data_IF_779370779137
#
_entry.id   IF_779370779137
#
_cell.length_a   1.000
_cell.length_b   1.000
_cell.length_c   1.000
_cell.angle_alpha   90.00
_cell.angle_beta   90.00
_cell.angle_gamma   90.00
#
_symmetry.space_group_name_H-M   'P 1'
#
loop_
_entity.id
_entity.type
_entity.pdbx_description
1 polymer ?
#
# COMPACT_ATOMS: atom_id res chain seq x y z
N UNK A 1 10.39 13.91 -7.70
CA UNK A 1 9.62 13.03 -7.23
C UNK A 1 8.92 12.49 -7.90
N UNK A 2 8.42 10.97 -8.63
CA UNK A 2 7.40 11.19 -9.50
C UNK A 2 6.33 9.92 -8.34
N UNK A 3 6.46 9.05 -8.00
CA UNK A 3 6.12 7.79 -6.96
C UNK A 3 6.36 7.56 -5.62
N UNK A 4 5.88 7.70 -4.55
CA UNK A 4 5.71 7.10 -3.41
C UNK A 4 5.15 6.01 -3.13
N UNK A 5 5.81 4.69 -2.58
CA UNK A 5 5.38 3.45 -2.23
C UNK A 5 5.21 3.63 -0.73
N UNK A 6 4.32 3.94 -0.06
CA UNK A 6 4.15 3.61 2.02
C UNK A 6 3.51 2.07 1.45
N UNK A 7 4.73 1.08 2.62
CA UNK A 7 4.24 -0.34 2.89
C UNK A 7 4.57 -0.44 4.11
N UNK A 8 3.39 -0.29 4.64
CA UNK A 8 3.19 -0.59 6.18
C UNK A 8 3.42 -2.27 6.70
N UNK A 9 4.79 -2.44 8.01
CA UNK A 9 5.07 -3.62 8.34
C UNK A 9 4.84 -4.04 9.84
N UNK A 10 4.08 -5.09 10.14
CA UNK A 10 3.69 -5.67 11.42
C UNK A 10 4.26 -7.08 11.18
N UNK A 11 5.72 -7.49 11.89
CA UNK A 11 5.69 -9.07 11.82
C UNK A 11 5.80 -9.77 10.10
N UNK A 12 6.73 -8.83 9.52
CA UNK A 12 6.82 -9.03 7.95
C UNK A 12 8.12 -9.57 7.53
N UNK A 13 8.96 -9.96 9.00
CA UNK A 13 10.51 -10.23 8.45
C UNK A 13 10.49 -11.51 7.26
N UNK A 14 9.83 -12.18 6.80
CA UNK A 14 9.64 -12.84 5.76
C UNK A 14 9.14 -12.34 4.37
N UNK A 15 8.77 -11.27 3.98
CA UNK A 15 8.47 -10.70 2.98
C UNK A 15 9.31 -9.42 2.89
N UNK A 16 9.77 -8.76 3.50
CA UNK A 16 10.56 -7.13 3.37
C UNK A 16 11.25 -7.30 2.42
N UNK A 17 12.49 -8.08 2.61
CA UNK A 17 13.08 -8.12 1.58
C UNK A 17 12.96 -8.52 0.12
N UNK A 18 12.45 -9.62 -0.05
CA UNK A 18 11.67 -9.92 -1.14
C UNK A 18 10.50 -8.94 -2.48
N UNK A 19 10.03 -8.23 -1.03
CA UNK A 19 9.20 -7.12 -1.45
C UNK A 19 10.41 -5.89 -2.06
N UNK A 20 11.44 -5.08 -1.57
CA UNK A 20 11.97 -4.46 -1.68
C UNK A 20 12.85 -5.03 -3.26
N UNK A 21 13.10 -6.18 -3.14
CA UNK A 21 13.58 -6.76 -4.65
C UNK A 21 12.98 -6.80 -5.26
N UNK A 22 11.71 -7.26 -5.67
CA UNK A 22 10.62 -6.98 -6.78
C UNK A 22 10.24 -5.61 -6.70
N UNK A 23 10.02 -4.85 -6.18
CA UNK A 23 9.44 -3.32 -6.32
C UNK A 23 11.09 -2.44 -7.01
N UNK A 24 11.95 -2.86 -6.43
CA UNK A 24 13.47 -2.40 -6.86
C UNK A 24 13.31 -2.73 -8.56
N UNK A 25 13.45 -3.89 -8.84
CA UNK A 25 13.20 -4.34 -10.40
C UNK A 25 12.21 -4.47 -11.27
N UNK A 26 11.07 -3.99 -10.57
CA UNK A 26 9.98 -3.51 -11.42
C UNK A 26 10.28 -1.47 -11.78
N UNK A 27 10.46 -1.12 -10.85
CA UNK A 27 10.56 0.63 -10.67
C UNK A 27 12.07 0.72 -11.77
N UNK A 28 12.77 -0.47 -11.43
CA UNK A 28 14.37 0.23 -12.18
C UNK A 28 13.87 0.59 -13.86
N UNK A 29 14.72 1.67 -14.40
CA UNK A 29 14.67 2.16 -15.55
C UNK A 29 13.12 2.97 -16.43
N UNK A 30 12.44 2.85 -15.40
CA UNK A 30 10.93 3.12 -15.80
C UNK A 30 11.18 4.69 -16.08
N UNK A 31 12.09 5.44 -16.29
CA UNK A 31 12.34 6.86 -16.84
C UNK A 31 11.51 7.98 -15.89
N UNK A 32 11.15 7.45 -14.46
CA UNK A 32 10.81 8.27 -13.44
C UNK A 32 11.85 7.54 -12.04
N UNK A 33 11.64 9.06 -11.24
CA UNK A 33 12.15 8.43 -9.91
C UNK A 33 10.83 8.54 -8.88
N UNK A 34 11.74 7.47 -7.69
CA UNK A 34 10.55 6.32 -7.06
C UNK A 34 10.83 6.54 -5.56
N UNK A 35 10.27 6.08 -4.45
CA UNK A 35 10.86 6.03 -3.36
C UNK A 35 9.64 5.14 -2.43
N UNK A 36 10.54 4.32 -1.43
CA UNK A 36 10.05 3.00 -1.03
C UNK A 36 9.67 3.35 0.43
N UNK A 37 8.94 4.29 1.13
CA UNK A 37 8.43 3.87 2.35
C UNK A 37 8.36 2.79 3.32
N UNK A 38 8.75 2.21 4.28
CA UNK A 38 8.38 1.09 4.94
C UNK A 38 8.64 1.72 6.47
N UNK A 39 7.41 1.57 6.81
CA UNK A 39 7.10 2.29 8.35
C UNK A 39 6.70 0.58 8.96
N UNK A 40 7.88 0.33 9.97
CA UNK A 40 7.77 -0.81 11.08
C UNK A 40 6.69 -0.56 12.14
N UNK A 41 5.32 -1.12 12.26
CA UNK A 41 4.59 -0.47 13.10
C UNK A 41 4.82 -1.95 14.96
N UNK A 42 6.31 -1.56 15.07
CA UNK A 42 6.55 -1.96 16.38
C UNK A 42 6.54 -3.93 16.28
N UNK A 43 7.09 -4.43 15.13
CA UNK A 43 7.04 -5.97 15.08
C UNK A 43 8.16 -5.93 15.95
N UNK A 44 7.81 -7.39 16.25
CA UNK A 44 8.55 -8.30 17.69
C UNK A 44 9.63 -9.23 17.09
N UNK A 45 9.40 -9.14 15.76
CA UNK A 45 10.27 -10.13 14.76
C UNK A 45 11.74 -9.66 14.45
N UNK A 46 12.33 -10.03 13.49
CA UNK A 46 13.50 -9.22 12.54
C UNK A 46 13.16 -8.36 11.66
N UNK A 47 11.49 -8.07 11.77
CA UNK A 47 11.20 -6.98 10.33
C UNK A 47 12.11 -5.59 10.63
N UNK A 48 12.29 -5.41 11.47
CA UNK A 48 13.02 -4.12 11.83
C UNK A 48 14.68 -4.27 11.08
N UNK A 49 15.29 -5.12 12.17
CA UNK A 49 16.89 -5.30 11.28
C UNK A 49 16.79 -5.85 9.67
N UNK A 50 16.31 -6.25 9.12
CA UNK A 50 15.96 -6.67 8.14
C UNK A 50 15.77 -5.19 6.74
N UNK A 51 14.66 -4.45 7.46
CA UNK A 51 14.39 -3.10 6.79
C UNK A 51 15.83 -2.25 7.06
N UNK A 52 16.48 -1.97 8.29
CA UNK A 52 17.91 -1.62 8.67
C UNK A 52 18.88 -2.08 7.68
N UNK A 53 18.97 -3.27 7.18
CA UNK A 53 19.87 -3.79 6.15
C UNK A 53 19.07 -3.34 5.10
N UNK A 54 18.39 -3.62 4.36
CA UNK A 54 17.87 -2.81 2.94
C UNK A 54 18.18 -1.36 3.13
N UNK A 55 17.89 -0.53 4.19
CA UNK A 55 18.24 0.84 4.31
C UNK A 55 20.03 0.94 3.84
N UNK A 56 20.72 0.32 4.58
CA UNK A 56 21.84 0.04 4.63
C UNK A 56 23.23 0.26 2.93
N UNK A 57 21.85 -1.26 2.52
CA UNK A 57 22.16 -1.13 0.74
C UNK A 57 22.02 -0.45 -0.18
N UNK A 58 20.26 0.03 0.01
CA UNK A 58 19.68 1.12 -1.05
C UNK A 58 20.25 2.20 -1.40
N UNK A 59 20.13 2.20 -2.80
CA UNK A 59 20.50 3.92 -3.17
C UNK A 59 18.83 4.85 -2.27
N UNK A 60 19.25 5.87 -2.44
CA UNK A 60 18.82 6.99 -1.52
C UNK A 60 17.43 7.48 -1.55
N UNK A 61 16.73 6.50 -2.44
CA UNK A 61 14.71 5.85 -2.64
C UNK A 61 14.31 5.27 -1.27
N UNK A 62 14.96 4.67 -0.36
CA UNK A 62 14.42 4.10 0.65
C UNK A 62 14.63 4.76 2.15
N UNK A 63 13.08 4.71 2.63
CA UNK A 63 12.89 5.25 3.71
C UNK A 63 12.48 4.30 4.83
N UNK A 64 12.88 4.07 5.90
CA UNK A 64 12.43 3.35 6.80
C UNK A 64 11.24 3.74 8.12
N UNK A 65 10.90 4.40 8.79
CA UNK A 65 10.17 4.76 9.76
C UNK A 65 9.49 3.48 10.87
N UNK A 66 10.04 3.74 11.62
CA UNK A 66 9.83 2.74 13.06
C UNK A 66 9.56 3.29 14.27
N UNK A 67 8.42 2.49 14.36
CA UNK A 67 7.56 2.68 15.90
C UNK A 67 7.99 1.90 17.00
N UNK A 68 8.07 3.01 18.31
CA UNK A 68 8.40 2.21 19.86
C UNK A 68 7.38 0.89 19.59
N UNK A 69 6.13 0.68 19.45
CA UNK A 69 5.10 0.00 19.76
C UNK A 69 4.19 -0.36 18.88
N UNK A 70 3.49 -1.49 18.84
CA UNK A 70 2.18 -1.35 17.59
C UNK A 70 1.16 -0.41 17.69
N UNK A 71 0.85 0.27 16.92
CA UNK A 71 0.04 1.71 17.06
C UNK A 71 -1.10 1.15 15.86
N UNK A 72 -1.23 0.27 14.92
CA UNK A 72 -2.15 -0.19 14.11
C UNK A 72 -1.54 0.50 12.03
N UNK A 73 -1.98 -0.49 11.70
CA UNK A 73 -1.89 -0.26 10.18
C UNK A 73 -2.50 1.46 9.44
N UNK A 74 -3.33 1.76 10.23
CA UNK A 74 -3.62 3.45 9.82
C UNK A 74 -2.67 4.13 10.15
N UNK A 75 -2.15 4.18 11.65
CA UNK A 75 -0.82 5.14 11.79
C UNK A 75 0.17 4.64 11.81
N UNK A 76 0.42 3.59 10.81
CA UNK A 76 1.52 3.29 10.00
C UNK A 76 1.60 3.87 8.45
N UNK A 77 -0.05 3.78 7.82
CA UNK A 77 -0.10 4.49 6.53
C UNK A 77 0.01 6.28 6.77
N UNK A 78 -0.64 6.48 7.93
CA UNK A 78 -0.68 7.76 8.27
C UNK A 78 0.99 8.46 8.53
N UNK A 79 1.78 7.95 8.58
CA UNK A 79 3.04 7.99 9.11
C UNK A 79 3.68 8.25 7.52
N UNK A 80 3.69 6.89 7.11
CA UNK A 80 4.38 6.66 5.61
C UNK A 80 3.68 7.90 4.47
N UNK A 81 2.40 8.28 4.54
CA UNK A 81 1.77 9.55 3.74
C UNK A 81 2.57 10.83 4.50
N UNK A 82 2.72 10.72 5.83
CA UNK A 82 3.46 12.37 5.87
C UNK A 82 5.09 11.95 5.42
N UNK A 83 5.90 10.95 5.12
CA UNK A 83 7.12 10.98 4.64
C UNK A 83 7.07 11.39 3.44
N UNK A 84 5.94 10.78 2.79
CA UNK A 84 5.99 11.09 0.87
C UNK A 84 6.24 11.94 0.63
N UNK A 85 7.44 12.22 -0.90
CA UNK A 85 7.55 13.27 -1.54
C UNK A 85 6.91 13.02 -2.97
N UNK A 86 6.16 11.96 -3.03
CA UNK A 86 5.93 11.80 -4.82
C UNK A 86 4.70 13.00 -5.06
N UNK A 87 4.48 13.01 -6.35
CA UNK A 87 3.17 13.68 -7.09
C UNK A 87 2.00 12.68 -7.02
N UNK A 88 2.23 11.64 -6.99
CA UNK A 88 1.29 9.94 -6.58
C UNK A 88 2.32 9.10 -5.81
N UNK A 89 1.12 8.66 -5.05
CA UNK A 89 1.04 8.19 -3.63
C UNK A 89 0.24 6.63 -3.70
N UNK A 90 0.72 5.60 -3.56
CA UNK A 90 0.80 4.20 -3.35
C UNK A 90 0.52 3.56 -2.03
N UNK A 91 -0.47 2.85 -1.41
CA UNK A 91 -0.09 2.09 -0.40
C UNK A 91 -0.47 0.59 -0.96
N UNK A 92 0.36 -0.28 -0.35
CA UNK A 92 0.71 -1.58 -0.73
C UNK A 92 0.71 -2.36 0.28
N UNK A 93 0.80 -3.09 0.34
CA UNK A 93 0.99 -4.33 1.70
C UNK A 93 2.23 -4.95 1.31
N UNK A 94 3.21 -5.38 2.22
CA UNK A 94 4.74 -6.15 2.53
C UNK A 94 4.90 -7.55 1.68
N UNK A 95 2.86 -8.08 2.34
CA UNK A 95 3.00 -9.52 1.86
C UNK A 95 3.10 -10.24 0.75
N UNK A 96 3.36 -9.36 -0.29
CA UNK A 96 3.44 -9.77 -1.55
C UNK A 96 1.74 -10.69 -2.71
N UNK A 97 1.11 -10.30 -1.78
CA UNK A 97 -0.67 -10.36 -2.40
C UNK A 97 -1.10 -9.32 -2.90
N UNK A 98 -0.13 -8.33 -3.46
CA UNK A 98 -0.50 -7.62 -3.99
C UNK A 98 1.01 -7.20 -4.95
N UNK A 99 0.85 -6.98 -6.26
CA UNK A 99 2.12 -7.28 -7.02
C UNK A 99 2.03 -5.83 -7.30
N UNK A 100 3.55 -5.52 -7.15
CA UNK A 100 4.33 -3.80 -7.17
C UNK A 100 3.98 -3.24 -8.93
N UNK A 101 4.10 -4.36 -9.84
CA UNK A 101 3.97 -4.17 -11.24
C UNK A 101 2.44 -3.61 -11.62
N UNK A 102 0.96 -4.06 -10.52
CA UNK A 102 0.06 -3.47 -11.11
C UNK A 102 0.41 -1.87 -10.75
N UNK A 103 1.22 -1.39 -9.89
CA UNK A 103 1.26 0.21 -9.71
C UNK A 103 1.39 0.96 -11.06
N UNK A 104 2.25 0.37 -11.95
CA UNK A 104 2.87 0.47 -12.83
C UNK A 104 1.14 1.45 -13.93
N UNK A 105 0.44 0.15 -13.87
CA UNK A 105 -1.06 0.31 -14.80
C UNK A 105 -2.15 1.02 -14.22
N UNK A 106 -2.10 1.21 -12.74
CA UNK A 106 -2.59 2.42 -12.32
C UNK A 106 -1.77 3.89 -12.68
N UNK A 107 -0.63 4.57 -12.57
CA UNK A 107 -0.22 5.12 -12.91
C UNK A 107 -0.44 5.59 -14.56
N UNK A 108 -0.37 4.93 -15.31
CA UNK A 108 -1.24 4.80 -16.69
C UNK A 108 -2.57 5.08 -16.67
N UNK A 109 -3.50 4.85 -15.91
CA UNK A 109 -4.57 5.21 -15.82
C UNK A 109 -5.10 6.59 -15.00
N UNK A 110 -4.24 7.01 -14.11
CA UNK A 110 -4.08 8.70 -13.69
C UNK A 110 -3.86 9.13 -14.78
N UNK A 111 -2.84 8.84 -15.36
CA UNK A 111 -2.15 9.68 -16.62
C UNK A 111 -2.75 10.13 -17.89
N UNK A 112 -4.15 9.27 -17.92
CA UNK A 112 -4.68 9.18 -18.72
C UNK A 112 -5.78 10.07 -18.86
N UNK A 113 -6.23 9.97 -17.80
CA UNK A 113 -7.79 10.96 -17.26
C UNK A 113 -7.65 11.69 -16.20
N UNK A 114 -7.36 13.32 -16.53
CA UNK A 114 -7.08 14.22 -15.33
C UNK A 114 -8.21 13.99 -14.37
N UNK A 115 -9.55 14.01 -15.01
CA UNK A 115 -10.49 13.80 -13.45
C UNK A 115 -10.17 12.70 -12.95
N UNK A 116 -9.32 11.92 -12.58
CA UNK A 116 -9.18 10.88 -11.56
C UNK A 116 -8.29 11.54 -10.79
N UNK A 117 -8.25 11.60 -9.33
CA UNK A 117 -7.51 12.18 -8.15
C UNK A 117 -6.82 10.72 -8.01
N UNK A 118 -7.93 9.11 -7.73
CA UNK A 118 -7.53 8.06 -7.21
C UNK A 118 -7.62 6.88 -8.27
N UNK A 119 -6.91 5.53 -7.88
CA UNK A 119 -7.10 4.20 -8.47
C UNK A 119 -7.25 3.46 -6.96
N UNK A 120 -8.28 2.72 -7.23
CA UNK A 120 -7.95 1.61 -6.07
C UNK A 120 -7.97 0.37 -6.72
N UNK A 121 -7.33 -0.86 -6.78
CA UNK A 121 -7.25 -2.01 -6.81
C UNK A 121 -8.74 -3.08 -6.52
N UNK A 122 -9.54 -3.30 -6.99
CA UNK A 122 -10.23 -4.12 -6.78
C UNK A 122 -10.47 -6.25 -6.73
N UNK A 123 -10.87 -6.81 -6.04
CA UNK A 123 -10.51 -8.26 -6.08
C UNK A 123 -12.05 -8.82 -6.61
N UNK A 124 -12.08 -9.43 -7.99
CA UNK A 124 -13.18 -9.78 -8.44
C UNK A 124 -13.47 -11.21 -7.85
N UNK A 125 -12.61 -11.89 -7.34
CA UNK A 125 -13.14 -13.25 -7.01
C UNK A 125 -12.57 -13.59 -5.27
N UNK A 126 -13.36 -13.71 -4.42
CA UNK A 126 -13.41 -14.50 -3.06
C UNK A 126 -14.38 -15.58 -3.20
N UNK A 127 -13.95 -16.81 -3.51
CA UNK A 127 -15.09 -18.24 -3.38
C UNK A 127 -15.48 -18.43 -2.07
N UNK A 128 -16.42 -17.57 -1.51
CA UNK A 128 -17.06 -17.35 -0.54
C UNK A 128 -18.04 -18.36 -0.03
N UNK A 129 -18.48 -18.51 0.87
CA UNK A 129 -19.49 -19.41 1.37
C UNK A 129 -20.46 -18.96 0.93
N UNK A 130 -21.78 -19.19 0.47
CA UNK A 130 -22.80 -18.66 0.21
C UNK A 130 -23.57 -17.77 1.50
N UNK A 131 -23.40 -18.57 2.59
CA UNK A 131 -23.69 -18.24 3.97
C UNK A 131 -23.12 -17.01 4.55
N UNK A 132 -21.85 -17.17 4.31
CA UNK A 132 -20.92 -16.02 4.63
C UNK A 132 -21.05 -14.50 3.15
N UNK A 133 -21.37 -14.76 2.47
CA UNK A 133 -21.57 -13.61 1.47
C UNK A 133 -22.75 -13.01 2.10
N UNK A 134 -24.18 -13.96 2.33
CA UNK A 134 -24.83 -13.40 2.72
C UNK A 134 -25.07 -12.46 3.78
N UNK A 135 -24.44 -13.08 4.61
CA UNK A 135 -23.93 -12.16 5.96
C UNK A 135 -23.52 -10.28 5.83
N UNK A 136 -22.65 -10.91 4.52
CA UNK A 136 -21.84 -9.35 4.68
C UNK A 136 -22.84 -8.35 3.47
N UNK A 137 -23.36 -9.10 2.92
CA UNK A 137 -24.41 -8.45 1.96
C UNK A 137 -25.68 -7.61 2.83
N UNK A 138 -25.90 -8.02 4.16
CA UNK A 138 -26.85 -7.94 4.95
C UNK A 138 -25.95 -6.66 6.44
N UNK A 139 -24.69 -6.98 6.01
CA UNK A 139 -24.08 -5.73 6.73
C UNK A 139 -23.35 -4.77 5.91
N UNK A 140 -23.48 -4.54 4.64
CA UNK A 140 -23.16 -3.64 3.85
C UNK A 140 -24.50 -2.83 3.66
N UNK A 141 -25.40 -3.68 3.33
CA UNK A 141 -26.31 -2.68 3.38
C UNK A 141 -27.34 -1.64 4.97
N UNK A 142 -26.88 -2.27 5.88
CA UNK A 142 -26.94 -1.84 7.26
C UNK A 142 -26.49 -0.11 7.36
N UNK A 143 -24.62 -0.42 7.19
CA UNK A 143 -23.74 0.00 7.10
C UNK A 143 -23.67 1.58 6.18
N UNK A 144 -24.14 1.12 4.66
CA UNK A 144 -24.36 1.40 3.79
C UNK A 144 -25.92 3.04 3.92
N UNK A 145 -26.88 2.59 4.53
CA UNK A 145 -27.89 2.91 5.13
C UNK A 145 -27.83 3.73 6.27
N UNK A 146 -26.95 3.95 7.27
CA UNK A 146 -26.35 4.92 8.48
C UNK A 146 -25.28 5.52 7.98
N UNK A 147 -24.46 5.30 6.39
CA UNK A 147 -23.22 6.05 6.01
C UNK A 147 -23.86 7.09 5.23
N UNK A 148 -23.79 8.57 4.95
CA UNK A 148 -23.71 9.17 3.75
C UNK A 148 -23.08 8.85 2.54
N UNK A 149 -21.55 7.96 2.93
CA UNK A 149 -20.55 7.64 1.64
C UNK A 149 -21.13 6.53 1.36
N UNK A 150 -21.29 5.65 -0.18
CA UNK A 150 -21.56 4.53 -0.06
C UNK A 150 -19.89 3.53 -0.15
N UNK A 151 -19.99 2.70 0.64
CA UNK A 151 -18.61 1.75 1.15
C UNK A 151 -19.07 0.66 0.04
N UNK A 152 -18.05 0.61 -0.62
CA UNK A 152 -17.81 -0.29 -2.00
C UNK A 152 -17.10 -1.37 -1.06
N UNK A 153 -18.07 -2.60 -1.34
CA UNK A 153 -17.61 -4.15 -0.55
C UNK A 153 -16.04 -4.47 -1.40
N UNK A 154 -15.17 -4.96 -1.02
CA UNK A 154 -14.14 -5.40 -2.06
C UNK A 154 -12.75 -4.70 -1.76
N UNK A 155 -13.27 -3.32 -1.78
CA UNK A 155 -12.12 -2.33 -1.85
C UNK A 155 -10.59 -2.34 -0.88
N UNK A 156 -9.79 -2.90 -1.00
CA UNK A 156 -8.57 -2.86 -0.29
C UNK A 156 -7.83 -2.17 -0.08
N UNK A 157 -6.67 -1.84 0.71
CA UNK A 157 -5.75 -0.80 0.81
C UNK A 157 -4.81 -0.28 -0.15
N UNK A 158 -4.76 -1.52 -1.37
CA UNK A 158 -4.30 -1.17 -2.46
C UNK A 158 -4.43 0.25 -3.27
N UNK A 159 -3.66 0.93 -3.54
CA UNK A 159 -4.93 2.29 -4.10
C UNK A 159 -3.25 3.32 -4.51
N UNK A 160 -3.47 3.73 -5.56
CA UNK A 160 -2.54 5.16 -5.69
C UNK A 160 -3.18 6.28 -5.90
N UNK A 161 -3.33 6.95 -5.29
CA UNK A 161 -3.40 8.51 -5.85
C UNK A 161 -3.14 9.98 -6.00
N UNK A 162 -2.86 10.81 -6.56
CA UNK A 162 -2.59 12.23 -6.56
C UNK A 162 -2.11 13.03 -5.00
N UNK A 163 -0.98 13.40 -5.12
CA UNK A 163 -0.84 13.99 -3.92
C UNK A 163 -1.76 15.27 -3.49
N UNK A 164 -2.42 15.94 -4.24
CA UNK A 164 -3.89 16.96 -4.48
C UNK A 164 -4.80 16.42 -3.38
N UNK A 165 -4.84 15.10 -2.87
CA UNK A 165 -5.86 14.56 -2.23
C UNK A 165 -5.95 15.14 -0.49
#
# INVERSE_FOLDING_TARGET
MKLSLVIPCYNEQDNVELFYNTATEVFKDKGFDYELIFVNDGSRDQTMDKLRHIYEIADENVKVVGFSRNFGKESAIYAGLKESRGEMVCLIDADMQQRPELVLDMMEILDKDPDYDAVACYQEDRRESKVLSAFKDCFYKIINKMSSTEIVDGARDFRLMKRKM
#
